data_IF_006224420018
#
_entry.id   IF_006224420018
#
_cell.length_a   1.000
_cell.length_b   1.000
_cell.length_c   1.000
_cell.angle_alpha   90.00
_cell.angle_beta   90.00
_cell.angle_gamma   90.00
#
_symmetry.space_group_name_H-M   'P 1'
#
loop_
_entity.id
_entity.type
_entity.pdbx_description
1 polymer ?
#
# COMPACT_ATOMS: atom_id res chain seq x y z
N UNK A 1 -3.59 -15.92 -13.47
CA UNK A 1 -2.93 -16.81 -12.19
C UNK A 1 -3.76 -17.32 -10.80
N UNK A 2 -3.95 -18.22 -11.02
CA UNK A 2 -5.13 -18.47 -9.66
C UNK A 2 -3.89 -18.58 -8.62
N UNK A 3 -4.16 -17.79 -7.61
CA UNK A 3 -3.55 -17.53 -5.86
C UNK A 3 -4.55 -17.79 -5.00
N UNK A 4 -3.67 -18.18 -3.73
CA UNK A 4 -4.42 -18.87 -2.07
C UNK A 4 -4.01 -17.33 -1.99
N UNK A 5 -5.21 -16.50 -0.88
CA UNK A 5 -5.11 -15.44 -0.18
C UNK A 5 -5.74 -16.01 1.16
N UNK A 6 -4.98 -16.18 2.09
CA UNK A 6 -5.39 -16.96 3.41
C UNK A 6 -6.40 -18.08 3.25
N UNK A 7 -5.68 -19.32 2.53
CA UNK A 7 -5.98 -20.10 2.46
C UNK A 7 -7.72 -20.59 1.03
N UNK A 8 -7.80 -18.95 0.71
CA UNK A 8 -9.06 -19.12 -0.15
C UNK A 8 -8.48 -18.79 -1.81
N UNK A 9 -9.39 -19.30 -2.62
CA UNK A 9 -8.40 -19.48 -3.86
C UNK A 9 -8.85 -18.27 -4.76
N UNK A 10 -8.09 -17.37 -5.76
CA UNK A 10 -8.73 -16.34 -5.91
C UNK A 10 -8.16 -16.45 -7.61
N UNK A 11 -9.20 -15.55 -8.53
CA UNK A 11 -8.75 -15.51 -10.19
C UNK A 11 -7.57 -13.89 -9.87
N UNK A 12 -6.45 -14.32 -10.43
CA UNK A 12 -5.83 -13.22 -10.33
C UNK A 12 -5.37 -12.22 -12.19
N UNK A 13 -5.75 -11.66 -12.47
CA UNK A 13 -5.59 -11.00 -13.99
C UNK A 13 -4.56 -10.00 -13.77
N UNK A 14 -3.43 -10.28 -14.47
CA UNK A 14 -2.33 -9.20 -14.71
C UNK A 14 -1.73 -9.62 -16.09
N UNK A 15 -1.78 -8.04 -17.27
CA UNK A 15 -1.26 -8.26 -18.18
C UNK A 15 0.00 -7.23 -18.09
N UNK A 16 0.63 -7.31 -19.19
CA UNK A 16 1.66 -6.79 -19.65
C UNK A 16 3.37 -7.43 -20.41
N UNK A 17 4.00 -6.59 -21.00
CA UNK A 17 5.58 -7.35 -21.82
C UNK A 17 6.30 -8.17 -20.28
N UNK A 18 6.61 -9.06 -20.70
CA UNK A 18 7.23 -9.92 -19.51
C UNK A 18 8.61 -9.16 -18.95
N UNK A 19 9.37 -8.89 -18.19
CA UNK A 19 10.36 -8.01 -17.74
C UNK A 19 11.39 -9.60 -17.94
N UNK A 20 12.85 -8.88 -17.95
CA UNK A 20 14.06 -10.04 -17.71
C UNK A 20 14.22 -9.91 -15.90
N UNK A 21 14.14 -11.26 -15.85
CA UNK A 21 14.42 -11.70 -14.19
C UNK A 21 15.88 -11.95 -14.31
N UNK A 22 16.47 -12.19 -13.05
CA UNK A 22 17.85 -12.73 -12.96
C UNK A 22 18.03 -13.22 -11.21
N UNK A 23 19.31 -13.48 -11.26
CA UNK A 23 19.50 -14.14 -9.91
C UNK A 23 19.46 -13.30 -8.42
N UNK A 24 19.76 -11.94 -8.60
CA UNK A 24 19.78 -10.95 -7.83
C UNK A 24 18.64 -11.41 -6.80
N UNK A 25 19.07 -11.00 -5.28
CA UNK A 25 18.34 -10.83 -4.52
C UNK A 25 18.30 -8.98 -4.12
N UNK A 26 17.11 -8.34 -4.76
CA UNK A 26 17.43 -6.92 -4.30
C UNK A 26 17.80 -6.27 -3.07
N UNK A 27 17.08 -7.02 -2.07
CA UNK A 27 17.75 -6.47 -0.71
C UNK A 27 18.77 -6.63 0.01
N UNK A 28 19.49 -7.51 -0.92
CA UNK A 28 21.28 -8.06 -0.52
C UNK A 28 21.70 -6.67 -1.12
N UNK A 29 21.20 -5.75 -1.27
CA UNK A 29 22.36 -4.59 -2.01
C UNK A 29 21.51 -3.18 -1.77
N UNK A 30 20.41 -3.46 -1.01
CA UNK A 30 19.56 -2.39 -0.17
C UNK A 30 20.27 -2.19 1.38
N UNK A 31 19.61 -1.02 1.65
CA UNK A 31 19.57 -0.38 2.93
C UNK A 31 18.45 -1.64 3.93
N UNK A 32 18.30 -2.93 4.28
CA UNK A 32 17.58 -3.77 5.03
C UNK A 32 17.38 -2.25 6.43
N UNK A 33 16.40 -1.62 6.47
CA UNK A 33 15.57 -1.10 7.40
C UNK A 33 15.14 -2.34 8.40
N UNK A 34 14.52 -3.57 8.33
CA UNK A 34 14.21 -4.28 8.96
C UNK A 34 15.38 -5.20 9.44
N UNK A 35 16.33 -5.53 8.86
CA UNK A 35 18.01 -6.14 9.44
C UNK A 35 17.52 -5.98 11.72
N UNK A 36 18.37 -6.77 11.90
CA UNK A 36 18.44 -7.02 13.53
C UNK A 36 16.89 -7.17 14.22
N UNK A 37 15.87 -6.33 13.68
CA UNK A 37 14.61 -6.77 14.20
C UNK A 37 13.84 -8.08 14.42
N UNK A 38 12.82 -8.59 15.33
CA UNK A 38 12.24 -9.97 15.19
C UNK A 38 11.19 -9.81 14.07
N UNK A 39 10.91 -8.98 13.16
CA UNK A 39 10.14 -9.69 11.93
C UNK A 39 10.84 -9.33 10.62
N UNK A 40 12.09 -9.33 10.52
CA UNK A 40 12.83 -9.50 9.77
C UNK A 40 12.47 -10.20 8.22
N UNK A 41 12.56 -11.67 9.33
CA UNK A 41 12.62 -12.69 8.16
C UNK A 41 11.21 -12.65 7.69
N UNK A 42 10.35 -12.25 8.33
CA UNK A 42 8.68 -12.26 7.74
C UNK A 42 8.80 -11.04 6.76
N UNK A 43 9.88 -10.05 6.57
CA UNK A 43 9.81 -8.70 6.02
C UNK A 43 8.35 -7.89 6.35
N UNK A 44 7.62 -7.92 7.24
CA UNK A 44 6.46 -7.09 7.51
C UNK A 44 6.33 -7.23 9.27
N UNK A 45 5.56 -6.70 10.16
CA UNK A 45 5.30 -6.73 11.32
C UNK A 45 3.74 -5.79 11.51
N UNK A 46 2.88 -6.27 12.08
CA UNK A 46 1.73 -5.42 12.45
C UNK A 46 2.03 -4.82 14.16
N UNK A 47 1.75 -3.45 14.35
CA UNK A 47 2.23 -3.02 15.90
C UNK A 47 1.06 -1.46 16.28
N UNK A 48 0.93 -1.84 17.44
CA UNK A 48 0.16 -0.87 17.83
C UNK A 48 1.47 0.97 17.29
N UNK A 49 0.87 1.37 16.69
CA UNK A 49 1.49 2.64 15.88
C UNK A 49 1.48 3.63 16.85
N UNK A 50 0.33 4.49 17.32
CA UNK A 50 0.26 5.25 18.37
C UNK A 50 -0.74 5.02 19.60
N UNK A 51 -0.32 6.29 20.23
CA UNK A 51 -1.47 6.65 21.46
C UNK A 51 -2.97 6.61 20.95
N UNK A 52 -4.06 6.23 21.73
CA UNK A 52 -5.30 6.42 20.91
C UNK A 52 -5.80 7.64 20.60
N UNK A 53 -5.11 8.89 21.59
CA UNK A 53 -5.93 10.21 20.85
C UNK A 53 -4.86 10.73 19.87
N UNK A 54 -4.04 10.27 19.76
CA UNK A 54 -2.96 11.06 18.03
C UNK A 54 -3.90 9.91 17.33
N UNK A 55 -4.10 8.45 17.08
CA UNK A 55 -4.19 7.48 16.11
C UNK A 55 -6.05 8.06 16.11
N UNK A 56 -7.23 8.60 16.97
CA UNK A 56 -7.89 8.69 16.66
C UNK A 56 -7.81 10.24 15.79
N UNK A 57 -6.99 11.39 15.91
CA UNK A 57 -6.90 12.54 15.38
C UNK A 57 -6.09 11.61 13.81
N UNK A 58 -5.51 11.21 13.99
CA UNK A 58 -4.92 10.70 12.28
C UNK A 58 -5.86 10.39 11.45
N UNK A 59 -6.59 9.45 12.37
CA UNK A 59 -7.75 8.62 11.37
C UNK A 59 -8.86 9.66 10.76
N UNK A 60 -9.01 10.72 11.76
CA UNK A 60 -10.26 11.49 11.51
C UNK A 60 -9.67 12.94 10.65
N UNK A 61 -8.27 13.55 10.55
CA UNK A 61 -7.73 13.70 9.86
C UNK A 61 -7.88 12.97 7.80
N UNK A 62 -7.67 11.98 8.45
CA UNK A 62 -7.87 11.51 6.75
C UNK A 62 -8.77 11.41 5.97
N UNK A 63 -10.08 10.61 7.18
CA UNK A 63 -11.39 10.84 7.00
C UNK A 63 -12.18 11.84 6.25
N UNK A 64 -11.61 13.11 6.76
CA UNK A 64 -11.57 14.68 6.50
C UNK A 64 -11.19 14.58 5.04
N UNK A 65 -10.12 14.48 4.50
CA UNK A 65 -9.18 14.40 3.02
C UNK A 65 -10.52 13.33 2.47
N UNK A 66 -10.67 12.19 2.71
CA UNK A 66 -12.00 11.52 1.51
C UNK A 66 -13.22 12.58 1.63
N UNK A 67 -13.34 13.02 2.61
CA UNK A 67 -14.80 13.48 2.36
C UNK A 67 -14.82 14.90 1.28
N UNK A 68 -13.39 15.50 1.53
CA UNK A 68 -13.38 16.59 0.60
C UNK A 68 -12.67 16.43 -0.97
N UNK A 69 -12.47 15.24 -1.14
CA UNK A 69 -12.33 14.51 -2.18
C UNK A 69 -13.74 14.31 -3.14
N UNK A 70 -14.54 13.66 -2.40
CA UNK A 70 -15.66 13.27 -2.79
C UNK A 70 -16.31 14.87 -3.30
N UNK A 71 -16.31 15.75 -2.36
CA UNK A 71 -16.90 17.28 -2.70
C UNK A 71 -16.39 17.92 -3.34
N UNK A 72 -15.20 17.73 -3.97
CA UNK A 72 -14.31 18.60 -5.17
C UNK A 72 -14.27 17.58 -6.28
N UNK A 73 -15.03 16.32 -6.07
CA UNK A 73 -15.64 15.25 -7.49
C UNK A 73 -17.31 15.27 -7.81
N UNK A 74 -17.50 16.52 -6.68
CA UNK A 74 -19.11 16.86 -7.14
C UNK A 74 -20.09 16.11 -6.20
N UNK A 75 -19.54 15.13 -5.29
CA UNK A 75 -20.46 14.69 -4.28
C UNK A 75 -20.22 14.68 -2.90
N UNK A 76 -20.97 16.23 -2.93
CA UNK A 76 -20.44 16.46 -0.96
C UNK A 76 -20.88 15.25 -0.39
N UNK A 77 -20.74 15.41 0.90
CA UNK A 77 -21.10 13.94 1.57
C UNK A 77 -21.53 15.35 3.31
N UNK A 78 -22.40 14.98 4.10
CA UNK A 78 -22.44 15.02 5.69
C UNK A 78 -20.72 15.56 6.73
N UNK A 79 -20.68 16.79 7.26
CA UNK A 79 -19.30 16.75 7.54
C UNK A 79 -19.20 15.52 8.64
N UNK A 80 -20.41 14.64 9.70
CA UNK A 80 -19.88 13.36 10.26
C UNK A 80 -20.14 12.06 9.01
N UNK A 81 -20.08 12.46 7.72
CA UNK A 81 -20.13 11.29 6.99
C UNK A 81 -19.10 10.03 7.75
N UNK A 82 -19.61 8.75 7.88
CA UNK A 82 -18.40 7.62 8.08
C UNK A 82 -18.22 7.59 6.49
N UNK A 83 -16.49 7.80 6.52
CA UNK A 83 -15.82 7.04 5.46
C UNK A 83 -16.27 5.71 5.07
N UNK A 84 -16.27 5.18 5.89
CA UNK A 84 -16.06 3.39 5.99
C UNK A 84 -17.51 3.04 4.54
N UNK A 85 -18.30 3.95 4.78
CA UNK A 85 -19.62 3.94 4.00
C UNK A 85 -19.39 4.62 2.67
N UNK A 86 -17.95 5.03 2.40
CA UNK A 86 -17.71 5.33 1.20
C UNK A 86 -18.18 4.44 -0.26
N UNK A 87 -18.08 3.25 -0.01
CA UNK A 87 -18.61 2.40 -1.02
C UNK A 87 -20.33 2.29 -1.53
N UNK A 88 -21.00 2.34 -0.63
CA UNK A 88 -22.47 3.27 -0.78
C UNK A 88 -22.77 4.33 -1.08
N UNK A 89 -22.26 5.33 -1.01
CA UNK A 89 -22.53 6.84 -1.84
C UNK A 89 -21.67 6.54 -3.34
N UNK A 90 -20.05 6.10 -3.46
CA UNK A 90 -20.20 6.13 -4.90
C UNK A 90 -20.64 4.56 -5.88
N UNK A 91 -20.80 3.37 -5.18
CA UNK A 91 -21.74 2.26 -5.80
C UNK A 91 -20.92 1.87 -6.54
N UNK A 92 -21.66 1.74 -7.94
CA UNK A 92 -20.65 1.18 -8.83
C UNK A 92 -20.32 2.50 -9.92
N UNK A 93 -20.64 3.37 -9.55
CA UNK A 93 -20.12 4.73 -10.43
C UNK A 93 -18.68 5.00 -10.43
N UNK A 94 -17.98 4.11 -11.24
CA UNK A 94 -16.91 4.08 -11.71
C UNK A 94 -16.08 5.15 -12.16
N UNK A 95 -16.88 6.19 -12.62
CA UNK A 95 -16.16 7.51 -13.06
C UNK A 95 -16.14 8.38 -11.60
N UNK A 96 -17.02 8.70 -10.81
CA UNK A 96 -17.05 9.14 -9.40
C UNK A 96 -16.05 8.63 -8.95
N UNK A 97 -15.67 7.38 -8.77
CA UNK A 97 -14.49 6.50 -7.78
C UNK A 97 -13.02 6.98 -8.32
N UNK A 98 -12.73 6.93 -9.73
CA UNK A 98 -11.70 7.59 -10.39
C UNK A 98 -11.61 9.18 -10.32
N UNK A 99 -12.54 9.85 -9.83
CA UNK A 99 -11.97 11.20 -9.99
C UNK A 99 -12.06 11.55 -8.25
N UNK A 100 -12.58 10.69 -7.30
CA UNK A 100 -12.19 11.14 -6.01
C UNK A 100 -10.66 10.49 -5.52
N UNK A 101 -10.32 9.08 -6.42
CA UNK A 101 -8.49 8.57 -6.44
C UNK A 101 -8.15 9.56 -6.93
N UNK A 102 -8.09 9.81 -7.91
CA UNK A 102 -7.52 11.21 -8.75
C UNK A 102 -7.28 12.33 -7.76
N UNK A 103 -7.32 12.55 -6.59
CA UNK A 103 -7.91 13.62 -5.35
C UNK A 103 -6.66 13.01 -4.54
N UNK A 104 -7.02 11.86 -4.12
CA UNK A 104 -6.25 11.39 -3.21
C UNK A 104 -5.25 10.71 -3.58
N UNK A 105 -5.05 10.59 -4.60
CA UNK A 105 -3.49 10.22 -4.94
C UNK A 105 -2.18 10.57 -4.44
N UNK A 106 -1.85 11.59 -4.08
CA UNK A 106 -0.73 12.11 -3.38
C UNK A 106 -1.00 13.36 -2.64
N UNK A 107 -0.52 13.62 -1.42
CA UNK A 107 -0.43 14.70 -0.75
C UNK A 107 0.78 15.19 -0.22
N UNK A 108 0.67 16.81 -0.18
CA UNK A 108 2.26 16.75 0.78
C UNK A 108 2.11 16.75 1.97
N UNK A 109 3.18 16.13 2.85
CA UNK A 109 2.84 16.05 3.87
C UNK A 109 2.90 17.24 5.22
N UNK A 110 3.52 18.46 4.40
CA UNK A 110 3.45 19.74 5.74
C UNK A 110 2.12 20.35 5.66
N UNK A 111 1.41 19.97 4.16
CA UNK A 111 0.24 20.78 4.46
C UNK A 111 -1.04 19.93 4.82
N UNK A 112 -0.83 18.78 4.42
CA UNK A 112 -2.54 17.44 4.49
C UNK A 112 -1.99 16.57 5.85
N UNK A 113 -1.32 16.36 6.09
CA UNK A 113 -0.69 15.16 7.00
C UNK A 113 -1.30 15.68 8.58
N UNK A 114 -2.37 14.87 9.31
CA UNK A 114 -2.87 15.80 9.85
C UNK A 114 -2.25 15.60 11.51
N UNK A 115 -0.85 14.73 11.40
CA UNK A 115 -0.13 14.76 12.48
C UNK A 115 1.07 15.47 11.95
N UNK A 116 2.49 15.78 12.64
CA UNK A 116 3.62 16.16 12.51
C UNK A 116 4.37 14.65 11.71
N UNK A 117 4.97 15.22 10.91
CA UNK A 117 5.63 13.56 10.24
C UNK A 117 6.67 13.34 11.01
N UNK A 118 7.16 14.23 11.59
CA UNK A 118 8.68 13.40 12.76
C UNK A 118 8.20 12.55 14.10
N UNK A 119 6.74 12.61 14.49
CA UNK A 119 5.68 11.50 14.80
C UNK A 119 5.84 10.38 14.45
N UNK A 120 5.52 10.19 13.30
CA UNK A 120 5.66 8.84 12.19
C UNK A 120 6.34 8.68 12.71
N UNK A 121 7.56 9.15 12.02
CA UNK A 121 9.44 8.79 11.86
C UNK A 121 9.71 8.40 12.95
N UNK A 122 9.62 8.96 14.19
CA UNK A 122 10.05 8.09 15.33
C UNK A 122 9.23 6.90 15.85
N UNK A 123 8.10 6.76 15.88
CA UNK A 123 7.71 5.36 15.73
C UNK A 123 7.99 4.35 15.01
N UNK A 124 7.69 4.73 13.78
CA UNK A 124 8.53 3.77 13.01
C UNK A 124 10.41 3.17 12.87
N UNK A 125 10.93 4.48 13.66
CA UNK A 125 12.19 4.27 13.80
C UNK A 125 12.45 3.23 15.27
N UNK A 126 11.63 3.55 16.03
CA UNK A 126 10.99 2.63 17.59
C UNK A 126 11.38 1.00 17.21
N UNK A 127 10.12 1.15 15.85
CA UNK A 127 10.31 -0.28 15.40
C UNK A 127 11.33 -0.77 14.39
N UNK A 128 12.17 -0.10 14.18
CA UNK A 128 12.88 -0.88 13.45
C UNK A 128 14.63 -0.45 13.95
N UNK A 129 14.55 0.25 15.40
CA UNK A 129 15.66 -0.07 15.84
C UNK A 129 16.84 1.07 15.81
N UNK A 130 16.24 1.67 14.44
CA UNK A 130 16.89 2.64 13.88
C UNK A 130 16.90 4.16 13.63
N UNK A 131 16.83 5.31 13.42
CA UNK A 131 16.55 6.21 12.91
C UNK A 131 15.91 6.47 11.47
N UNK A 132 14.76 6.46 11.01
CA UNK A 132 14.38 6.80 10.13
C UNK A 132 13.53 8.39 9.46
N UNK A 133 13.83 8.34 8.05
CA UNK A 133 12.48 9.76 8.06
C UNK A 133 11.58 9.25 6.36
N UNK A 134 10.57 9.75 6.37
CA UNK A 134 9.53 9.75 5.70
C UNK A 134 10.08 11.01 4.32
N UNK A 135 11.03 10.92 3.43
CA UNK A 135 11.88 11.97 2.95
C UNK A 135 11.99 10.98 1.25
N UNK A 136 11.52 11.55 0.20
CA UNK A 136 12.31 11.52 -0.97
C UNK A 136 13.60 11.24 -1.22
N UNK A 137 14.34 10.18 -1.19
CA UNK A 137 15.90 10.94 -1.08
C UNK A 137 16.53 11.38 -2.38
N UNK A 138 15.70 11.16 -3.69
CA UNK A 138 16.06 11.79 -5.29
C UNK A 138 15.28 13.10 -5.34
N UNK A 139 14.49 13.83 -4.86
CA UNK A 139 13.77 15.03 -4.94
C UNK A 139 13.46 16.08 -3.47
N UNK A 140 13.94 15.06 -2.28
CA UNK A 140 13.98 15.52 -1.27
C UNK A 140 12.14 15.75 -0.96
N UNK A 141 11.32 15.56 -1.57
CA UNK A 141 9.76 15.75 -1.53
C UNK A 141 9.54 14.97 -0.31
N UNK A 142 8.06 14.96 0.30
CA UNK A 142 7.02 14.78 1.32
C UNK A 142 6.17 14.63 1.20
N UNK A 143 5.52 13.09 0.53
CA UNK A 143 4.41 12.74 0.21
C UNK A 143 3.59 11.49 1.03
N UNK A 144 2.74 10.96 1.14
CA UNK A 144 1.82 10.26 1.36
C UNK A 144 0.63 9.79 0.54
N UNK A 145 -0.12 8.72 0.28
CA UNK A 145 -0.61 8.07 -0.63
C UNK A 145 -2.32 7.64 0.24
N UNK A 146 -3.25 8.45 -0.29
CA UNK A 146 -4.93 8.10 0.66
C UNK A 146 -5.24 7.07 -0.75
N UNK A 147 -5.18 5.54 -0.48
CA UNK A 147 -5.83 4.78 -1.43
C UNK A 147 -7.11 4.20 -1.20
N UNK A 148 -7.98 3.94 -1.87
CA UNK A 148 -9.69 3.80 -2.04
C UNK A 148 -10.15 2.74 -2.37
N UNK A 149 -10.22 1.98 -1.86
CA UNK A 149 -11.02 0.16 -2.75
C UNK A 149 -12.05 -0.13 -1.99
N UNK A 150 -13.11 0.06 -2.75
CA UNK A 150 -14.63 -1.03 -2.79
C UNK A 150 -14.64 -2.28 -2.36
N UNK A 151 -15.88 -2.46 -1.76
CA UNK A 151 -15.35 -4.43 -1.65
C UNK A 151 -16.45 -5.06 -2.94
N UNK A 152 -15.60 -6.12 -3.38
CA UNK A 152 -15.73 -7.11 -4.76
C UNK A 152 -15.59 -5.51 -5.78
N UNK A 153 -14.44 -5.15 -6.17
CA UNK A 153 -14.04 -4.38 -6.86
C UNK A 153 -12.98 -4.32 -7.24
N UNK A 154 -12.37 -4.17 -8.62
CA UNK A 154 -11.01 -3.85 -9.03
C UNK A 154 -10.44 -3.06 -8.83
N UNK A 155 -10.32 -2.47 -7.62
CA UNK A 155 -9.70 -0.95 -7.51
C UNK A 155 -8.17 -1.47 -6.38
N UNK A 156 -8.43 -2.45 -6.28
CA UNK A 156 -6.45 -2.79 -5.74
C UNK A 156 -5.85 -2.85 -6.85
N UNK A 157 -4.16 -2.69 -6.46
CA UNK A 157 -3.06 -3.09 -7.11
C UNK A 157 -2.53 -4.28 -7.50
N UNK A 158 -2.22 -4.71 -9.02
CA UNK A 158 -1.84 -5.87 -8.66
C UNK A 158 -0.40 -6.49 -7.93
N UNK A 159 -0.36 -8.12 -7.36
CA UNK A 159 0.67 -8.23 -6.89
C UNK A 159 2.06 -7.42 -7.40
N UNK A 160 2.94 -6.95 -6.34
CA UNK A 160 3.81 -6.15 -6.81
C UNK A 160 5.26 -6.21 -5.95
N UNK A 161 6.46 -5.68 -5.91
CA UNK A 161 7.54 -5.30 -4.94
C UNK A 161 7.44 -3.93 -5.62
N UNK A 162 7.61 -2.48 -4.27
CA UNK A 162 7.70 -1.55 -4.85
C UNK A 162 8.97 -0.88 -5.36
N UNK A 163 10.21 -1.74 -4.62
CA UNK A 163 11.40 -1.72 -4.71
C UNK A 163 11.84 -2.00 -6.62
N UNK A 164 11.06 -2.53 -7.42
CA UNK A 164 11.05 -2.65 -8.69
C UNK A 164 10.91 -1.36 -9.60
N UNK A 165 10.67 -0.44 -8.47
CA UNK A 165 10.91 0.84 -9.18
C UNK A 165 12.57 1.61 -8.03
N UNK A 166 13.38 2.46 -8.60
CA UNK A 166 14.86 2.62 -8.24
C UNK A 166 14.38 3.72 -6.84
N UNK A 167 13.17 5.16 -7.15
CA UNK A 167 12.56 5.10 -6.14
C UNK A 167 12.21 4.63 -4.62
N UNK A 168 11.60 3.65 -4.60
CA UNK A 168 11.24 2.69 -3.54
C UNK A 168 12.78 1.93 -2.56
N UNK A 169 14.05 1.75 -3.19
CA UNK A 169 15.04 0.80 -2.51
C UNK A 169 15.69 1.48 -1.49
N UNK A 170 15.86 1.07 -0.69
CA UNK A 170 16.02 1.41 0.98
C UNK A 170 15.43 2.24 1.67
N UNK A 171 13.64 1.19 1.33
CA UNK A 171 12.56 2.06 2.25
C UNK A 171 12.17 0.75 2.58
N UNK A 172 10.75 1.40 3.67
CA UNK A 172 9.92 0.90 4.09
C UNK A 172 8.61 1.45 3.90
N UNK A 173 7.36 0.55 3.81
CA UNK A 173 6.09 0.90 3.63
C UNK A 173 5.36 1.19 4.96
N UNK A 174 4.43 1.98 5.10
CA UNK A 174 3.33 2.20 6.52
C UNK A 174 2.28 1.92 5.57
N UNK A 175 1.54 0.84 6.35
CA UNK A 175 -0.06 0.73 5.90
C UNK A 175 -0.41 1.00 7.41
N UNK A 176 -1.40 2.27 7.00
CA UNK A 176 -2.20 2.61 8.20
C UNK A 176 -3.84 2.47 7.80
N UNK A 177 -4.21 1.59 8.31
CA UNK A 177 -6.01 1.96 7.95
C UNK A 177 -6.66 3.04 8.54
N UNK A 178 -7.03 3.29 8.03
CA UNK A 178 -8.62 4.44 8.16
C UNK A 178 -9.53 4.21 7.97
N UNK A 179 -10.11 3.10 7.64
CA UNK A 179 -11.27 2.66 7.71
C UNK A 179 -11.37 1.03 7.10
N UNK A 180 -12.07 0.04 7.08
CA UNK A 180 -12.94 -1.10 6.45
C UNK A 180 -11.47 -2.34 6.42
N UNK A 181 -10.60 -1.75 7.63
CA UNK A 181 -9.53 -3.44 6.99
C UNK A 181 -9.25 -3.99 8.02
N UNK A 182 -9.79 -5.24 7.51
CA UNK A 182 -9.57 -6.16 8.23
C UNK A 182 -9.02 -7.41 8.19
N UNK A 183 -9.15 -8.94 8.77
CA UNK A 183 -8.12 -10.33 8.10
C UNK A 183 -8.87 -10.08 6.87
N UNK A 184 -10.17 -9.79 6.04
CA UNK A 184 -10.52 -10.31 4.58
C UNK A 184 -10.48 -9.25 4.06
N UNK A 185 -9.75 -8.18 4.22
CA UNK A 185 -9.77 -6.89 3.44
C UNK A 185 -8.60 -6.21 3.35
N UNK A 186 -7.78 -6.49 4.52
CA UNK A 186 -6.56 -5.79 4.40
C UNK A 186 -5.57 -6.35 3.35
N UNK A 187 -4.18 -5.24 3.01
CA UNK A 187 -3.34 -5.60 1.78
C UNK A 187 -2.50 -6.60 2.12
N UNK A 188 -2.36 -7.41 1.00
CA UNK A 188 -2.65 -8.83 0.89
C UNK A 188 -0.96 -8.89 0.68
N UNK A 189 0.07 -9.59 1.04
CA UNK A 189 1.96 -9.81 1.32
C UNK A 189 1.98 -11.10 1.39
N UNK A 190 3.42 -11.41 0.74
CA UNK A 190 4.06 -12.55 0.95
C UNK A 190 5.03 -12.70 1.85
N UNK A 191 4.99 -13.27 2.68
CA UNK A 191 5.77 -13.55 3.98
C UNK A 191 7.31 -13.62 3.57
N UNK A 192 8.72 -13.12 3.71
CA UNK A 192 9.71 -13.40 3.59
C UNK A 192 10.23 -13.43 1.68
N UNK A 193 9.10 -12.52 1.18
CA UNK A 193 9.37 -12.61 0.00
C UNK A 193 10.49 -11.40 -0.46
N UNK A 194 10.76 -10.63 0.38
CA UNK A 194 12.03 -9.75 -0.30
C UNK A 194 12.93 -10.22 0.01
N UNK A 195 13.00 -11.73 0.31
CA UNK A 195 14.63 -12.52 0.51
C UNK A 195 14.99 -13.44 -0.50
N UNK A 196 13.58 -13.48 -2.02
CA UNK A 196 13.94 -14.16 -3.25
C UNK A 196 14.63 -13.37 -4.02
N UNK A 197 15.35 -14.36 -4.93
CA UNK A 197 15.83 -13.97 -5.84
C UNK A 197 15.21 -13.24 -6.95
N UNK A 198 15.36 -12.70 -7.93
CA UNK A 198 14.40 -11.88 -9.28
C UNK A 198 14.01 -12.97 -10.11
N UNK A 199 14.39 -13.83 -10.30
CA UNK A 199 14.39 -15.03 -11.51
C UNK A 199 13.23 -16.51 -10.51
N UNK A 200 12.85 -16.03 -9.49
CA UNK A 200 11.53 -16.94 -8.77
C UNK A 200 10.31 -16.24 -9.21
N UNK A 201 10.57 -14.76 -9.11
CA UNK A 201 8.99 -14.32 -9.50
C UNK A 201 8.79 -13.37 -10.80
N UNK A 202 7.86 -13.82 -11.92
CA UNK A 202 8.42 -13.56 -13.49
C UNK A 202 7.01 -12.13 -13.21
N UNK A 203 7.47 -10.95 -13.28
CA UNK A 203 6.65 -9.98 -13.64
C UNK A 203 6.92 -8.69 -14.91
N UNK A 204 5.99 -8.24 -15.21
CA UNK A 204 5.83 -7.38 -16.32
C UNK A 204 7.45 -6.81 -16.22
N UNK A 205 7.89 -5.82 -17.13
CA UNK A 205 8.90 -5.26 -17.82
C UNK A 205 9.03 -3.59 -17.05
N UNK A 206 7.50 -3.01 -17.40
CA UNK A 206 7.44 -1.56 -16.48
C UNK A 206 5.90 -1.77 -16.28
N UNK A 207 4.94 -0.57 -16.02
CA UNK A 207 3.46 -1.24 -15.81
C UNK A 207 2.89 -2.13 -16.22
N UNK A 208 1.54 -2.28 -15.35
CA UNK A 208 0.90 -3.58 -15.43
C UNK A 208 -0.54 -2.96 -15.78
N UNK A 209 -1.46 -3.65 -16.70
CA UNK A 209 -3.02 -3.74 -16.50
C UNK A 209 -3.84 -4.87 -15.76
N UNK A 210 -4.28 -4.39 -14.58
CA UNK A 210 -5.37 -5.75 -13.98
C UNK A 210 -6.47 -5.14 -14.05
N UNK A 211 -7.36 -6.18 -14.22
CA UNK A 211 -8.71 -5.69 -14.46
C UNK A 211 -9.32 -4.81 -15.17
N UNK A 212 -8.54 -4.24 -15.77
CA UNK A 212 -8.82 -3.51 -17.38
C UNK A 212 -8.29 -2.05 -16.73
N UNK A 213 -7.78 -1.61 -16.03
CA UNK A 213 -7.00 -0.72 -14.93
C UNK A 213 -5.23 -0.45 -15.31
N UNK A 214 -4.70 0.32 -16.07
CA UNK A 214 -3.48 0.24 -15.96
C UNK A 214 -2.66 1.41 -15.11
N UNK A 215 -1.61 0.41 -14.64
CA UNK A 215 -0.57 0.99 -13.09
C UNK A 215 0.60 1.13 -13.71
N UNK A 216 1.47 1.83 -12.94
CA UNK A 216 2.74 2.25 -12.95
C UNK A 216 4.06 1.22 -12.35
N UNK A 217 3.18 0.26 -11.49
CA UNK A 217 4.07 -0.58 -10.93
C UNK A 217 3.99 -1.48 -11.39
N UNK A 218 5.13 -2.50 -11.90
CA UNK A 218 5.51 -3.85 -12.36
C UNK A 218 4.55 -4.91 -11.62
N UNK A 219 3.25 -5.79 -12.42
CA UNK A 219 2.76 -6.44 -11.56
C UNK A 219 3.40 -7.87 -11.92
N UNK A 220 3.59 -8.87 -11.06
CA UNK A 220 3.70 -10.07 -10.91
C UNK A 220 2.72 -11.27 -11.94
N UNK A 221 3.39 -11.85 -13.14
CA UNK A 221 2.70 -12.16 -13.69
C UNK A 221 2.47 -13.81 -13.43
N UNK A 222 3.68 -14.30 -12.49
CA UNK A 222 4.07 -15.65 -12.25
C UNK A 222 4.77 -15.90 -11.42
N UNK A 223 5.11 -16.72 -10.79
CA UNK A 223 6.06 -17.38 -9.29
C UNK A 223 6.27 -18.71 -9.68
N UNK A 224 7.25 -19.19 -9.57
CA UNK A 224 8.28 -20.76 -9.45
C UNK A 224 7.74 -21.05 -8.29
N UNK A 225 8.07 -20.84 -7.26
CA UNK A 225 7.25 -21.11 -6.21
C UNK A 225 5.30 -20.83 -5.49
N UNK A 226 4.95 -21.44 -5.30
CA UNK A 226 3.34 -21.21 -4.53
C UNK A 226 3.91 -19.66 -3.66
N UNK A 227 2.66 -18.86 -4.19
CA UNK A 227 2.61 -17.47 -3.32
C UNK A 227 1.45 -17.65 -2.31
N UNK A 228 2.56 -17.90 -1.14
CA UNK A 228 1.69 -17.94 -0.01
C UNK A 228 1.42 -16.71 0.62
N UNK A 229 0.01 -16.40 -0.07
CA UNK A 229 -0.14 -14.61 0.07
C UNK A 229 -1.29 -14.83 1.31
N UNK A 230 -1.06 -14.01 2.99
CA UNK A 230 -1.68 -13.64 3.57
C UNK A 230 -2.22 -12.09 3.44
N UNK A 231 -3.50 -12.15 4.72
CA UNK A 231 -3.63 -10.66 4.87
C UNK A 231 -3.62 -10.53 6.46
N UNK A 232 -2.50 -9.91 7.17
CA UNK A 232 -2.74 -9.53 8.40
C UNK A 232 -3.72 -8.76 8.65
N UNK A 233 -3.76 -9.37 10.50
CA UNK A 233 -5.70 -8.04 10.82
C UNK A 233 -4.79 -7.33 11.07
N UNK A 234 -4.80 -5.76 10.74
CA UNK A 234 -4.27 -4.71 11.24
C UNK A 234 -4.81 -4.38 12.84
N UNK A 235 -5.70 -4.81 13.50
CA UNK A 235 -6.56 -4.72 14.33
C UNK A 235 -7.56 -3.77 14.52
#
# INVERSE_FOLDING_TARGET
MQVRINQQDFTYDVQGEAGRTDGRVLLATDDDLSAGTAWAAAGYTVANFLPAAEQTALREGLAQLVRRALADAGCPVPADFDVAQYHRVVGDDRALHLAVVARTKEYQQADFLPLPARLLEQRVGELCGRPVQARNPWDNERFFHLRLVRPGRADNNPLHRDVWLPDYHNCLNIYLPVAGSTAQSSLTLVPGSHHWPENRTLRTAGGAVSNGVAFTVPGVLGSAEPLEIIRPNPG
#
